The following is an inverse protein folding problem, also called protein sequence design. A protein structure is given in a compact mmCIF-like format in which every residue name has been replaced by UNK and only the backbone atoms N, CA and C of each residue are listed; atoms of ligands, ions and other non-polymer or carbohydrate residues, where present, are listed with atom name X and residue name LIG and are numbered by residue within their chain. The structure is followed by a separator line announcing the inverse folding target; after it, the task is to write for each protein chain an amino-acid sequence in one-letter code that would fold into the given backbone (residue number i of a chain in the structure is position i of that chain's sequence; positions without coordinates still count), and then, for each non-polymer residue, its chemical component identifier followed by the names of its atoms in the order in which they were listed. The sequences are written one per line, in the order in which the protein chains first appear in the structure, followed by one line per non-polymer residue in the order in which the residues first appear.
data_IF_158182066771
#
_entry.id   IF_158182066771
#
_cell.length_a   1.000
_cell.length_b   1.000
_cell.length_c   1.000
_cell.angle_alpha   90.00
_cell.angle_beta   90.00
_cell.angle_gamma   90.00
#
_symmetry.space_group_name_H-M   'P 1'
#
loop_
_entity.id
_entity.type
_entity.pdbx_description
1 polymer ?
#
# COMPACT_ATOMS: atom_id res chain seq x y z
N UNK A 1 -15.87 -16.87 -13.38
CA UNK A 1 -16.89 -15.60 -12.64
C UNK A 1 -15.28 -14.97 -12.23
N UNK A 2 -15.44 -13.77 -12.67
CA UNK A 2 -13.79 -12.64 -12.40
C UNK A 2 -14.42 -12.08 -10.93
N UNK A 3 -13.56 -12.68 -9.84
CA UNK A 3 -13.12 -12.09 -8.54
C UNK A 3 -13.25 -10.56 -8.68
N UNK A 4 -13.94 -9.63 -8.30
CA UNK A 4 -13.03 -8.36 -8.20
C UNK A 4 -12.48 -8.57 -7.19
N UNK A 5 -11.11 -7.66 -7.13
CA UNK A 5 -10.58 -7.69 -6.45
C UNK A 5 -10.00 -5.58 -5.99
N UNK A 6 -9.87 -5.58 -4.77
CA UNK A 6 -10.21 -4.21 -4.36
C UNK A 6 -8.89 -4.00 -3.64
N UNK A 7 -8.28 -2.73 -3.44
CA UNK A 7 -7.16 -2.52 -3.23
C UNK A 7 -6.91 -0.46 -2.79
N UNK A 8 -7.41 -0.67 -1.22
CA UNK A 8 -7.23 0.45 -0.59
C UNK A 8 -5.46 0.95 -0.01
N UNK A 9 -5.10 1.81 -0.41
CA UNK A 9 -3.14 2.39 0.47
C UNK A 9 -4.14 3.67 0.77
N UNK A 10 -3.20 3.88 1.76
CA UNK A 10 -3.12 5.23 2.57
C UNK A 10 -1.60 5.59 3.16
N UNK A 11 -1.17 6.63 3.02
CA UNK A 11 0.00 7.23 2.95
C UNK A 11 0.16 8.09 4.17
N UNK A 12 1.11 7.69 5.40
CA UNK A 12 0.96 9.05 6.29
C UNK A 12 2.48 8.92 6.74
N UNK A 13 3.12 10.24 6.95
CA UNK A 13 4.14 11.09 7.68
C UNK A 13 3.77 10.33 8.92
N UNK A 14 4.69 9.33 9.57
CA UNK A 14 4.85 9.20 11.13
C UNK A 14 6.21 9.32 11.49
N UNK A 15 6.51 9.97 12.37
CA UNK A 15 7.67 9.70 13.03
C UNK A 15 8.79 10.23 11.93
N UNK A 16 8.89 11.27 11.15
CA UNK A 16 9.85 11.43 9.89
C UNK A 16 10.07 10.14 9.00
N UNK A 17 9.38 9.48 9.02
CA UNK A 17 8.56 8.13 7.55
C UNK A 17 7.87 8.58 7.24
N UNK A 18 7.39 7.91 5.86
CA UNK A 18 6.42 7.57 5.18
C UNK A 18 6.19 6.21 5.48
N UNK A 19 4.78 5.94 6.11
CA UNK A 19 4.39 4.82 6.85
C UNK A 19 2.69 4.72 5.37
N UNK A 20 2.96 3.20 5.37
CA UNK A 20 1.87 2.75 4.18
C UNK A 20 1.15 1.89 5.02
N UNK A 21 -0.01 2.45 4.68
CA UNK A 21 -1.44 1.09 5.61
C UNK A 21 -2.43 0.72 4.52
N UNK A 22 -2.40 -0.44 4.41
CA UNK A 22 -3.50 -0.87 3.26
C UNK A 22 -4.78 -2.50 3.58
N UNK A 23 -5.09 -2.30 3.08
CA UNK A 23 -6.19 -3.42 3.04
C UNK A 23 -6.73 -3.67 1.83
N UNK A 24 -6.80 -4.91 1.53
CA UNK A 24 -7.17 -5.51 0.23
C UNK A 24 -7.87 -6.67 0.11
N UNK A 25 -8.77 -6.90 -0.74
CA UNK A 25 -10.01 -7.75 -1.24
C UNK A 25 -9.68 -8.60 -2.37
N UNK A 26 -10.53 -10.15 -2.61
CA UNK A 26 -9.50 -10.61 -3.46
C UNK A 26 -8.66 -11.78 -3.71
N UNK A 27 -8.50 -11.86 -5.16
CA UNK A 27 -6.94 -12.45 -5.25
C UNK A 27 -5.55 -11.60 -5.43
N UNK A 28 -5.93 -10.51 -5.01
CA UNK A 28 -5.00 -9.42 -4.64
C UNK A 28 -3.91 -9.98 -3.85
N UNK A 29 -2.61 -10.09 -4.17
CA UNK A 29 -1.55 -10.02 -3.39
C UNK A 29 -0.49 -9.22 -3.23
N UNK A 30 -0.09 -8.46 -2.22
CA UNK A 30 0.34 -6.99 -1.94
C UNK A 30 1.51 -8.07 -1.99
N UNK A 31 2.84 -7.70 -2.99
CA UNK A 31 3.75 -8.00 -2.51
C UNK A 31 4.28 -6.74 -1.84
N UNK A 32 5.51 -7.11 -1.06
CA UNK A 32 6.21 -6.23 -0.27
C UNK A 32 6.24 -4.84 -0.15
N UNK A 33 5.70 -3.96 0.78
CA UNK A 33 5.85 -3.06 0.38
C UNK A 33 7.33 -2.30 0.37
N UNK A 34 7.67 -2.14 -1.11
CA UNK A 34 8.81 -1.68 -0.79
C UNK A 34 8.67 0.31 -0.35
N UNK A 35 9.35 0.76 0.29
CA UNK A 35 10.06 1.73 0.79
C UNK A 35 10.05 3.00 -0.59
N UNK A 36 9.30 3.61 -0.98
CA UNK A 36 9.64 4.88 -1.77
C UNK A 36 11.01 5.14 -1.02
N UNK A 37 12.34 4.69 -1.28
CA UNK A 37 13.55 5.42 -0.72
C UNK A 37 13.52 6.63 -1.77
N UNK A 38 13.40 7.17 -0.83
CA UNK A 38 13.47 9.00 -1.70
C UNK A 38 12.51 9.81 -0.77
N UNK A 39 13.38 11.00 -0.76
CA UNK A 39 12.86 12.23 -0.40
C UNK A 39 12.36 12.81 -1.55
N UNK A 40 11.34 12.47 -1.46
CA UNK A 40 10.01 13.57 -2.72
C UNK A 40 8.51 12.72 -3.42
N UNK A 41 7.89 12.68 -2.84
CA UNK A 41 6.15 13.23 -3.67
C UNK A 41 5.96 14.77 -2.96
#
# INVERSE_FOLDING_TARGET
MPWHAHLHIDYTLEQQRTVARFRHSGPLRILQSLYPEGDGI
#
